data_IF_719265828754
#
_entry.id   IF_719265828754
#
_cell.length_a   1.000
_cell.length_b   1.000
_cell.length_c   1.000
_cell.angle_alpha   90.00
_cell.angle_beta   90.00
_cell.angle_gamma   90.00
#
_symmetry.space_group_name_H-M   'P 1'
#
loop_
_entity.id
_entity.type
_entity.pdbx_description
1 polymer ?
#
# COMPACT_ATOMS: atom_id res chain seq x y z
N UNK A 1 -10.53 -17.59 23.74
CA UNK A 1 -10.29 -16.31 23.15
C UNK A 1 -9.16 -16.15 22.21
N UNK A 2 -9.25 -16.75 21.13
CA UNK A 2 -7.64 -16.73 20.28
C UNK A 2 -7.43 -15.25 20.27
N UNK A 3 -6.35 -14.54 20.51
CA UNK A 3 -5.67 -13.84 20.91
C UNK A 3 -4.86 -13.46 19.51
N UNK A 4 -5.52 -12.67 18.43
CA UNK A 4 -4.80 -12.44 17.30
C UNK A 4 -4.32 -11.14 17.54
N UNK A 5 -2.67 -11.45 17.87
CA UNK A 5 -2.24 -10.28 17.97
C UNK A 5 -1.19 -9.70 16.73
N UNK A 6 -1.47 -7.86 16.60
CA UNK A 6 -0.42 -7.50 15.52
C UNK A 6 1.19 -7.30 16.07
N UNK A 7 1.84 -8.18 16.05
CA UNK A 7 3.47 -7.85 16.04
C UNK A 7 4.05 -6.65 15.34
N UNK A 8 3.95 -5.73 15.99
CA UNK A 8 4.91 -4.78 15.30
C UNK A 8 6.36 -5.07 15.95
N UNK A 9 7.29 -5.05 14.66
CA UNK A 9 8.22 -5.19 15.68
C UNK A 9 9.35 -4.04 15.61
N UNK A 10 10.31 -4.45 17.07
CA UNK A 10 10.60 -2.67 17.49
C UNK A 10 11.88 -2.33 16.59
N UNK A 11 11.84 -2.92 15.75
CA UNK A 11 12.75 -2.07 14.75
C UNK A 11 12.39 -1.32 13.69
N UNK A 12 10.92 -1.77 13.86
CA UNK A 12 9.95 -0.63 12.98
C UNK A 12 10.06 0.67 13.50
N UNK A 13 9.92 1.20 14.64
CA UNK A 13 9.92 2.05 15.47
C UNK A 13 11.33 3.31 15.63
N UNK A 14 12.78 2.53 14.95
CA UNK A 14 13.75 2.90 14.85
C UNK A 14 13.84 3.96 13.87
N UNK A 15 13.02 3.80 13.02
CA UNK A 15 12.96 4.54 11.68
C UNK A 15 11.35 5.73 11.89
N UNK A 16 11.25 6.00 12.74
CA UNK A 16 10.43 6.76 13.13
C UNK A 16 11.08 8.22 13.70
N UNK A 17 10.89 8.92 12.80
CA UNK A 17 11.35 10.49 12.69
C UNK A 17 10.13 10.90 13.79
N UNK A 18 10.88 12.11 14.97
CA UNK A 18 10.09 12.81 16.31
C UNK A 18 8.83 12.60 15.07
N UNK A 19 7.39 12.59 15.83
CA UNK A 19 5.94 12.69 15.02
C UNK A 19 5.60 14.34 15.31
N UNK A 20 6.31 14.98 16.11
CA UNK A 20 6.05 16.68 16.21
C UNK A 20 5.85 17.13 14.88
N UNK A 21 6.61 16.92 13.60
CA UNK A 21 6.15 17.87 12.48
C UNK A 21 5.20 17.48 11.44
N UNK A 22 4.27 17.87 10.74
CA UNK A 22 3.71 17.27 9.72
C UNK A 22 4.59 16.33 8.68
N UNK A 23 5.65 16.82 8.34
CA UNK A 23 6.75 15.90 7.29
C UNK A 23 6.95 14.69 8.38
N UNK A 24 7.58 14.92 9.53
CA UNK A 24 7.80 13.61 10.37
C UNK A 24 6.32 12.79 10.23
N UNK A 25 5.33 13.12 10.34
CA UNK A 25 3.91 12.43 10.09
C UNK A 25 3.84 11.41 9.27
N UNK A 26 4.21 12.69 8.20
CA UNK A 26 4.04 12.00 6.85
C UNK A 26 5.09 10.64 6.44
N UNK A 27 6.28 11.15 6.74
CA UNK A 27 7.22 9.84 6.65
C UNK A 27 7.08 8.64 7.27
N UNK A 28 6.66 8.87 8.93
CA UNK A 28 5.91 7.73 9.70
C UNK A 28 4.73 6.59 9.40
N UNK A 29 3.92 7.67 8.38
CA UNK A 29 2.93 6.98 7.73
C UNK A 29 3.03 6.28 6.30
N UNK A 30 4.03 6.81 5.82
CA UNK A 30 4.76 6.36 4.85
C UNK A 30 5.47 5.27 4.98
N UNK A 31 6.02 4.99 5.83
CA UNK A 31 7.12 3.57 6.14
C UNK A 31 6.14 2.85 7.02
N UNK A 32 6.10 3.07 8.82
CA UNK A 32 5.39 2.40 10.01
C UNK A 32 3.56 2.16 10.17
N UNK A 33 2.93 3.38 9.22
CA UNK A 33 1.62 3.04 9.12
C UNK A 33 1.32 2.58 8.35
N UNK A 34 2.13 2.06 6.99
CA UNK A 34 1.78 1.23 5.54
C UNK A 34 2.20 -0.28 6.27
N UNK A 35 3.38 -0.58 6.92
CA UNK A 35 3.42 -1.83 7.47
C UNK A 35 2.49 -2.21 8.95
N UNK A 36 1.81 -1.40 9.40
CA UNK A 36 0.82 -1.29 10.35
C UNK A 36 -0.67 -1.73 9.46
N UNK A 37 -0.62 -1.21 8.94
CA UNK A 37 -2.02 -1.40 7.71
C UNK A 37 -1.83 -2.35 6.97
N UNK A 38 -0.86 -2.65 6.29
CA UNK A 38 -0.90 -4.47 5.91
C UNK A 38 -0.90 -5.26 7.22
N UNK A 39 -0.21 -5.03 7.94
CA UNK A 39 -0.60 -6.37 8.76
C UNK A 39 -2.04 -6.30 9.59
N UNK A 40 -2.51 -5.56 9.87
CA UNK A 40 -4.33 -5.57 9.96
C UNK A 40 -4.62 -5.98 8.82
N UNK A 41 -4.40 -6.12 7.52
CA UNK A 41 -5.63 -6.61 6.28
C UNK A 41 -5.03 -7.90 6.33
N UNK A 42 -3.83 -8.03 6.72
CA UNK A 42 -3.51 -9.91 6.39
C UNK A 42 -4.52 -10.58 7.38
N UNK A 43 -4.49 -9.96 8.90
CA UNK A 43 -5.70 -10.98 9.93
C UNK A 43 -6.63 -10.91 9.50
N UNK A 44 -7.42 -9.66 8.73
CA UNK A 44 -8.48 -9.19 8.00
C UNK A 44 -9.05 -10.43 7.24
N UNK A 45 -8.09 -10.55 6.27
CA UNK A 45 -8.82 -11.62 5.25
C UNK A 45 -8.19 -13.17 5.38
N UNK A 46 -7.35 -13.16 6.32
CA UNK A 46 -6.85 -14.51 7.11
C UNK A 46 -8.21 -15.35 8.18
N UNK A 47 -9.12 -14.05 8.57
CA UNK A 47 -10.15 -14.25 9.00
C UNK A 47 -11.12 -15.69 9.00
N UNK A 48 -11.37 -16.43 8.94
CA UNK A 48 -12.60 -17.41 8.22
C UNK A 48 -13.50 -17.34 9.24
N UNK A 49 -14.12 -16.33 10.14
CA UNK A 49 -15.44 -16.63 10.74
C UNK A 49 -16.11 -15.37 9.91
N UNK A 50 -15.58 -14.83 9.11
CA UNK A 50 -17.25 -13.95 8.26
C UNK A 50 -18.09 -14.48 7.77
N UNK A 51 -19.16 -13.98 7.69
CA UNK A 51 -19.85 -14.08 6.73
C UNK A 51 -20.30 -14.64 5.34
N UNK A 52 -21.03 -15.17 5.02
CA UNK A 52 -20.89 -15.50 3.20
C UNK A 52 -20.84 -14.64 2.36
N UNK A 53 -21.87 -12.96 2.68
CA UNK A 53 -21.72 -12.05 1.68
C UNK A 53 -20.30 -11.56 1.67
N UNK A 54 -19.27 -11.58 3.38
CA UNK A 54 -18.12 -10.91 3.19
C UNK A 54 -16.96 -12.00 2.81
N UNK A 55 -16.88 -12.93 2.75
CA UNK A 55 -16.48 -14.25 2.42
C UNK A 55 -16.80 -13.76 0.55
N UNK A 56 -17.64 -13.62 -0.06
CA UNK A 56 -17.77 -13.27 -1.30
C UNK A 56 -17.26 -12.07 -1.50
N UNK A 57 -17.18 -11.24 -1.18
CA UNK A 57 -16.43 -10.02 -1.25
C UNK A 57 -14.74 -10.08 -0.88
N UNK A 58 -14.48 -11.02 0.04
CA UNK A 58 -12.78 -11.14 -0.33
C UNK A 58 -12.53 -12.13 -1.58
N UNK A 59 -13.32 -12.79 -1.54
CA UNK A 59 -13.20 -13.60 -2.67
C UNK A 59 -13.23 -13.12 -4.27
N UNK A 60 -14.28 -11.69 -4.37
CA UNK A 60 -14.08 -11.13 -5.64
C UNK A 60 -13.12 -9.89 -5.22
N UNK A 61 -12.79 -9.73 -4.54
CA UNK A 61 -11.21 -8.80 -4.18
C UNK A 61 -9.67 -9.82 -4.90
N UNK A 62 -10.51 -10.57 -4.52
CA UNK A 62 -8.57 -11.86 -4.82
C UNK A 62 -8.80 -12.17 -6.22
N UNK A 63 -9.95 -12.09 -6.94
CA UNK A 63 -10.31 -12.21 -8.48
C UNK A 63 -9.42 -11.30 -9.18
N UNK A 64 -10.45 -10.41 -8.60
CA UNK A 64 -9.37 -8.56 -9.21
C UNK A 64 -8.73 -8.65 -10.04
N UNK A 65 -7.44 -9.01 -8.49
CA UNK A 65 -6.10 -8.90 -8.11
C UNK A 65 -5.56 -10.13 -9.15
N UNK A 66 -6.05 -11.32 -9.29
CA UNK A 66 -5.85 -12.42 -10.69
C UNK A 66 -5.78 -12.23 -11.96
N UNK A 67 -7.04 -11.47 -12.33
CA UNK A 67 -7.39 -11.24 -13.62
C UNK A 67 -6.45 -9.94 -14.18
N UNK A 68 -6.24 -9.00 -13.16
CA UNK A 68 -5.95 -7.96 -13.54
C UNK A 68 -4.30 -8.11 -14.52
N UNK A 69 -3.43 -8.76 -13.29
CA UNK A 69 -1.93 -9.10 -13.76
C UNK A 69 -1.88 -10.60 -14.36
N UNK A 70 -2.15 -11.44 -14.74
CA UNK A 70 -2.19 -12.60 -15.10
C UNK A 70 -0.46 -12.95 -15.52
N UNK A 71 0.26 -11.79 -15.69
CA UNK A 71 2.00 -12.05 -16.60
C UNK A 71 3.04 -12.86 -15.46
N UNK A 72 2.51 -12.60 -13.99
CA UNK A 72 3.69 -12.34 -13.29
C UNK A 72 3.60 -13.54 -12.10
N UNK A 73 3.27 -14.85 -12.54
CA UNK A 73 3.34 -15.85 -12.13
C UNK A 73 2.18 -16.48 -10.88
N UNK A 74 1.83 -17.60 -10.59
CA UNK A 74 0.94 -18.43 -9.83
C UNK A 74 0.87 -19.08 -8.60
N UNK A 75 1.89 -17.87 -8.10
CA UNK A 75 2.17 -18.35 -6.69
C UNK A 75 0.95 -17.45 -5.81
N UNK A 76 0.64 -17.93 -4.98
CA UNK A 76 -0.51 -17.70 -3.77
C UNK A 76 0.17 -16.53 -3.28
N UNK A 77 1.37 -16.66 -2.53
CA UNK A 77 1.92 -16.00 -1.77
C UNK A 77 2.18 -14.87 -2.02
N UNK A 78 2.42 -14.30 -3.16
CA UNK A 78 2.80 -13.27 -4.19
C UNK A 78 1.28 -12.20 -4.24
N UNK A 79 0.58 -13.01 -4.48
CA UNK A 79 -0.81 -12.26 -4.73
C UNK A 79 -1.46 -11.82 -3.22
N UNK A 80 -1.37 -12.64 -2.10
CA UNK A 80 -1.50 -12.13 -0.59
C UNK A 80 -0.52 -11.08 -0.41
N UNK A 81 0.29 -11.06 -0.48
CA UNK A 81 1.73 -10.08 -0.06
C UNK A 81 0.87 -8.56 -0.66
N UNK A 82 0.43 -8.77 -1.73
CA UNK A 82 0.36 -7.84 -2.98
C UNK A 82 -1.22 -7.49 -2.67
N UNK A 83 -1.93 -7.81 -2.35
CA UNK A 83 -3.38 -7.64 -1.49
C UNK A 83 -3.33 -7.03 -0.93
N UNK A 84 -2.84 -7.27 0.60
CA UNK A 84 -2.44 -6.67 1.84
C UNK A 84 -1.91 -5.72 1.64
N UNK A 85 -0.60 -5.63 1.07
CA UNK A 85 0.41 -4.47 0.98
C UNK A 85 -0.86 -2.95 -0.14
N UNK A 86 -1.70 -3.39 -1.37
CA UNK A 86 -2.68 -2.35 -1.88
C UNK A 86 -2.92 -1.60 -0.79
N UNK A 87 -3.62 -2.79 -0.02
CA UNK A 87 -5.02 -2.12 0.88
C UNK A 87 -4.33 -1.17 2.00
N UNK A 88 -3.20 -1.80 2.43
CA UNK A 88 -2.12 -0.94 3.19
C UNK A 88 -2.02 0.43 2.97
N UNK A 89 -1.19 0.33 1.90
CA UNK A 89 -1.18 1.71 1.33
C UNK A 89 -2.70 2.70 0.79
N UNK A 90 -3.96 1.95 0.26
CA UNK A 90 -5.15 2.81 0.27
C UNK A 90 -5.78 3.13 1.58
N UNK A 91 -5.30 2.05 2.62
CA UNK A 91 -5.97 3.00 3.96
C UNK A 91 -4.86 4.28 4.56
N UNK A 92 -3.47 4.01 4.71
CA UNK A 92 -2.92 5.01 5.12
C UNK A 92 -3.13 6.38 4.23
N UNK A 93 -3.12 6.02 3.03
CA UNK A 93 -3.72 7.05 2.25
C UNK A 93 -4.73 7.92 2.26
N UNK A 94 -5.93 7.50 2.68
CA UNK A 94 -7.50 7.85 3.31
C UNK A 94 -7.40 8.94 4.44
N UNK A 95 -6.26 8.63 5.15
CA UNK A 95 -5.79 9.96 6.27
C UNK A 95 -4.59 10.92 5.33
N UNK A 96 -4.58 11.34 4.20
CA UNK A 96 -3.57 12.17 3.45
C UNK A 96 -3.88 12.73 2.43
N UNK A 97 -4.70 11.98 1.21
CA UNK A 97 -5.09 12.29 0.17
C UNK A 97 -6.26 13.69 0.27
N UNK A 98 -7.00 13.77 1.25
CA UNK A 98 -8.30 15.01 1.38
C UNK A 98 -7.61 15.59 1.78
N UNK A 99 -6.24 16.46 1.94
CA UNK A 99 -5.19 17.82 1.91
C UNK A 99 -5.34 18.44 0.94
N UNK A 100 -5.72 19.34 0.84
CA UNK A 100 -5.89 20.35 -0.60
C UNK A 100 -4.62 20.10 -1.24
N UNK A 101 -3.56 20.35 -0.51
CA UNK A 101 -2.07 20.28 -1.17
C UNK A 101 -1.25 19.14 -1.45
N UNK A 102 -2.02 17.93 -1.07
CA UNK A 102 -1.22 16.46 -1.51
C UNK A 102 -0.30 16.26 -2.13
N UNK A 103 -0.97 16.94 -4.02
CA UNK A 103 -0.04 16.63 -4.70
C UNK A 103 0.61 18.02 -5.16
N UNK A 104 -0.04 19.24 -4.57
CA UNK A 104 0.42 20.66 -5.31
C UNK A 104 1.43 20.85 -4.91
N UNK A 105 1.89 21.01 -3.39
CA UNK A 105 2.46 21.46 -2.14
C UNK A 105 3.68 20.86 -2.11
N UNK A 106 4.90 21.66 -3.19
CA UNK A 106 6.54 20.79 -3.18
C UNK A 106 6.99 20.97 -1.49
N UNK A 107 7.74 19.87 -1.49
CA UNK A 107 8.81 20.24 -0.55
C UNK A 107 10.00 20.21 -0.82
N UNK A 108 10.84 20.98 -0.33
CA UNK A 108 12.41 21.01 -0.75
C UNK A 108 12.90 19.11 0.04
N UNK A 109 13.60 18.11 -0.08
CA UNK A 109 13.83 17.13 0.33
C UNK A 109 15.37 16.80 0.15
N UNK A 110 16.17 17.40 0.85
CA UNK A 110 18.05 17.51 0.55
C UNK A 110 17.71 17.84 -1.42
N UNK A 111 17.76 17.02 -2.18
CA UNK A 111 18.70 18.15 -3.60
C UNK A 111 16.90 18.17 -4.51
N UNK A 112 15.54 17.36 -3.70
CA UNK A 112 14.81 16.74 -4.48
C UNK A 112 13.44 18.02 -4.08
N UNK A 113 12.96 18.09 -5.47
CA UNK A 113 11.56 19.42 -5.43
C UNK A 113 10.26 18.07 -5.51
N UNK A 114 9.86 17.43 -4.50
CA UNK A 114 8.76 16.57 -4.78
C UNK A 114 7.27 17.25 -3.85
N UNK A 115 6.34 16.73 -4.57
CA UNK A 115 5.16 17.34 -3.61
C UNK A 115 4.78 15.70 -2.61
N UNK A 116 4.32 16.33 -1.12
CA UNK A 116 3.67 15.52 -0.46
C UNK A 116 3.75 13.90 -1.05
N UNK A 117 2.37 14.17 -2.12
CA UNK A 117 2.61 13.01 -2.63
C UNK A 117 3.39 11.78 -3.32
N UNK A 118 4.64 12.63 -4.01
CA UNK A 118 5.72 12.17 -4.61
C UNK A 118 6.25 11.46 -3.89
N UNK A 119 6.57 12.40 -2.34
CA UNK A 119 7.70 11.65 -1.56
C UNK A 119 7.25 10.62 -0.64
N UNK A 120 6.24 11.26 -0.44
CA UNK A 120 5.43 9.62 0.45
C UNK A 120 5.62 8.64 -0.64
N UNK A 121 4.90 8.46 -1.23
CA UNK A 121 5.37 7.03 -2.43
C UNK A 121 6.81 6.90 -2.39
N UNK A 122 7.80 7.63 -2.59
CA UNK A 122 8.94 7.41 -2.91
C UNK A 122 9.51 6.73 -1.01
N UNK A 123 9.20 6.84 -0.35
CA UNK A 123 9.76 6.46 0.92
C UNK A 123 9.06 5.08 1.03
N UNK A 124 8.05 5.39 1.04
CA UNK A 124 7.24 3.64 1.27
C UNK A 124 7.71 2.78 0.09
N UNK A 125 8.51 3.28 -1.14
CA UNK A 125 9.43 2.26 -1.92
C UNK A 125 10.44 1.95 -1.61
N UNK A 126 11.39 2.95 -1.12
CA UNK A 126 12.75 3.18 -0.17
C UNK A 126 12.38 1.79 0.54
N UNK A 127 11.71 2.04 2.06
CA UNK A 127 11.76 1.50 2.74
C UNK A 127 11.38 -0.18 2.74
N UNK A 128 10.36 -0.43 1.39
CA UNK A 128 10.28 -1.87 0.94
C UNK A 128 11.68 -2.42 0.10
N UNK A 129 12.22 -1.64 -0.69
CA UNK A 129 13.22 -1.60 -1.54
C UNK A 129 13.84 -3.11 -1.50
N UNK A 130 13.86 -3.89 -1.88
CA UNK A 130 14.55 -5.18 -1.59
C UNK A 130 16.00 -4.97 -1.20
N UNK A 131 16.87 -4.86 -0.24
CA UNK A 131 18.42 -4.79 -0.01
C UNK A 131 19.04 -6.11 -0.97
N UNK A 132 18.23 -7.12 -1.16
CA UNK A 132 18.99 -8.87 -0.93
C UNK A 132 17.78 -9.50 -2.01
N UNK A 133 16.57 -9.15 -2.13
CA UNK A 133 16.22 -9.90 -2.52
C UNK A 133 14.91 -9.31 -4.34
N UNK A 134 16.33 -8.81 -5.09
CA UNK A 134 16.04 -8.94 -6.73
C UNK A 134 15.45 -9.73 -7.80
N UNK A 135 15.07 -10.56 -6.96
CA UNK A 135 14.53 -11.77 -8.04
C UNK A 135 12.97 -11.31 -8.58
N UNK A 136 12.69 -11.63 -9.95
CA UNK A 136 11.52 -11.28 -10.46
C UNK A 136 10.21 -10.82 -9.68
N UNK A 137 9.91 -11.82 -8.72
CA UNK A 137 9.03 -12.20 -8.07
C UNK A 137 8.89 -11.17 -6.65
N UNK A 138 10.33 -11.01 -6.09
CA UNK A 138 10.99 -9.89 -4.77
C UNK A 138 10.19 -8.31 -5.66
N UNK A 139 10.77 -8.34 -6.97
CA UNK A 139 10.45 -6.83 -7.48
C UNK A 139 9.01 -6.45 -7.73
N UNK A 140 8.27 -8.07 -8.16
CA UNK A 140 6.81 -7.77 -8.35
C UNK A 140 6.09 -7.85 -7.02
N UNK A 141 6.16 -8.36 -5.89
CA UNK A 141 5.65 -7.99 -4.65
C UNK A 141 6.20 -6.61 -4.13
N UNK A 142 7.09 -5.59 -4.28
CA UNK A 142 7.55 -4.13 -3.90
C UNK A 142 6.21 -3.07 -4.94
N UNK A 143 6.42 -3.81 -6.37
CA UNK A 143 5.76 -2.49 -7.36
C UNK A 143 4.58 -2.55 -8.04
N UNK A 144 4.19 -3.98 -7.65
CA UNK A 144 2.51 -4.11 -7.72
C UNK A 144 1.68 -3.17 -6.62
N UNK A 145 1.98 -3.24 -5.45
CA UNK A 145 1.11 -2.61 -4.60
C UNK A 145 0.47 -1.53 -5.05
N UNK A 146 1.76 -0.34 -5.65
CA UNK A 146 1.60 1.10 -6.04
C UNK A 146 0.40 1.03 -7.86
N UNK A 147 0.51 -0.21 -8.05
CA UNK A 147 -0.28 -0.12 -9.42
C UNK A 147 -1.46 -0.10 -9.17
N UNK A 148 -2.10 -0.60 -8.25
CA UNK A 148 -3.37 -0.68 -7.47
C UNK A 148 -4.08 0.14 -6.85
N UNK A 149 -2.84 1.39 -6.52
CA UNK A 149 -3.04 2.72 -6.17
C UNK A 149 -3.85 3.68 -7.15
N UNK A 150 -4.62 4.77 -7.21
CA UNK A 150 -5.07 5.49 -8.26
C UNK A 150 -4.38 6.66 -8.08
N UNK A 151 -3.92 6.99 -6.98
CA UNK A 151 -3.70 8.29 -6.13
C UNK A 151 -2.12 8.24 -6.39
N UNK A 152 -1.43 6.93 -6.54
CA UNK A 152 -0.10 7.00 -7.29
C UNK A 152 -0.19 7.47 -8.67
N UNK A 153 -0.58 7.34 -9.24
CA UNK A 153 -0.59 7.50 -10.94
C UNK A 153 -0.90 8.89 -11.58
N UNK A 154 -1.84 9.98 -10.28
CA UNK A 154 -1.69 11.37 -9.89
C UNK A 154 -0.63 11.73 -9.90
N UNK A 155 0.12 10.83 -8.71
CA UNK A 155 0.99 11.93 -7.92
C UNK A 155 2.39 11.69 -9.21
N UNK A 156 2.52 10.85 -9.84
CA UNK A 156 3.40 11.19 -10.72
C UNK A 156 3.31 11.32 -12.31
N UNK A 157 1.91 11.89 -12.26
CA UNK A 157 1.15 12.10 -13.94
C UNK A 157 1.80 10.98 -14.94
N UNK A 158 1.83 9.56 -14.60
CA UNK A 158 1.55 8.63 -15.21
C UNK A 158 0.72 8.51 -16.56
N UNK A 159 1.01 8.39 -17.87
CA UNK A 159 0.51 7.87 -18.69
C UNK A 159 -0.15 6.89 -18.57
N UNK A 160 -2.13 6.79 -18.85
CA UNK A 160 -2.37 5.64 -18.98
C UNK A 160 -2.53 4.68 -19.99
N UNK A 161 -1.38 5.01 -20.62
CA UNK A 161 -0.61 3.91 -21.47
C UNK A 161 0.14 2.59 -20.94
N UNK A 162 0.94 3.75 -19.82
CA UNK A 162 2.08 2.89 -18.98
C UNK A 162 1.20 2.03 -18.50
N UNK A 163 2.39 0.93 -17.83
CA UNK A 163 1.91 0.04 -16.95
C UNK A 163 1.60 0.66 -15.05
N UNK A 164 2.25 1.48 -15.16
CA UNK A 164 1.79 2.64 -13.73
C UNK A 164 0.62 3.29 -14.15
N UNK A 165 -0.36 3.37 -15.22
CA UNK A 165 -1.47 4.33 -15.13
C UNK A 165 -2.36 3.72 -15.81
N UNK A 166 -2.40 2.38 -15.91
CA UNK A 166 -3.83 1.89 -16.31
C UNK A 166 -4.85 1.74 -15.26
N UNK A 167 -5.84 2.14 -15.68
CA UNK A 167 -7.04 1.87 -14.17
C UNK A 167 -7.03 -0.01 -14.62
N UNK A 168 -7.83 -0.47 -13.88
CA UNK A 168 -9.13 -0.58 -12.60
C UNK A 168 -8.05 -0.89 -11.45
N UNK A 169 -8.78 -0.09 -10.18
CA UNK A 169 -8.32 -0.46 -8.82
C UNK A 169 -9.33 -1.73 -8.38
N UNK A 170 -8.53 -2.62 -7.57
CA UNK A 170 -9.38 -3.49 -7.26
C UNK A 170 -9.51 -3.06 -5.61
N UNK A 171 -10.15 -2.56 -5.47
CA UNK A 171 -10.53 -1.97 -3.68
C UNK A 171 -12.05 -2.89 -2.96
N UNK A 172 -12.09 -3.00 -1.81
CA UNK A 172 -12.75 -3.36 -0.82
C UNK A 172 -13.89 -2.21 -0.74
N UNK A 173 -15.26 -2.12 -0.98
CA UNK A 173 -16.02 -1.36 -0.18
C UNK A 173 -16.68 -1.72 0.50
N UNK A 174 -16.22 -1.16 1.64
CA UNK A 174 -17.10 -1.54 2.81
C UNK A 174 -18.41 -1.00 2.99
N UNK A 175 -19.34 -1.47 3.12
CA UNK A 175 -20.58 -1.44 2.84
C UNK A 175 -21.51 -1.12 4.54
N UNK A 176 -21.00 -0.06 5.28
CA UNK A 176 -21.89 0.33 6.46
C UNK A 176 -22.82 0.27 6.68
N UNK A 177 -23.72 -1.18 6.92
CA UNK A 177 -24.99 -0.68 7.14
C UNK A 177 -25.42 -0.08 8.41
#
# INVERSE_FOLDING_TARGET
MDKRDVYIAARLYDAVENASTPHSFMLNMAALGHDLAEAVWNLVLLDERWNESTTSNIYHLHMCFLERYPLFGQQLEIHSDVITSSLGLASVLGAFSQAADWHTKKLAWSTLYMSHAQLFYLLAAIRRCPREDRTPNGVQRWVMPFMYVPDFARAFNCPSSSIMGRPPFCSLTVRTS
#
